data_IF_186948174360
#
_entry.id   IF_186948174360
#
_cell.length_a   1.000
_cell.length_b   1.000
_cell.length_c   1.000
_cell.angle_alpha   90.00
_cell.angle_beta   90.00
_cell.angle_gamma   90.00
#
_symmetry.space_group_name_H-M   'P 1'
#
loop_
_entity.id
_entity.type
_entity.pdbx_description
1 polymer ?
#
# COMPACT_ATOMS: atom_id res chain seq x y z
N UNK A 1 15.22 -11.87 -17.50
CA UNK A 1 14.11 -13.21 -16.18
C UNK A 1 13.54 -12.82 -15.43
N UNK A 2 12.42 -12.55 -15.83
CA UNK A 2 11.52 -11.47 -13.98
C UNK A 2 11.12 -12.72 -13.48
N UNK A 3 11.77 -13.33 -11.85
CA UNK A 3 11.14 -14.07 -11.24
C UNK A 3 10.05 -13.92 -11.13
N UNK A 4 8.79 -14.62 -11.22
CA UNK A 4 7.66 -14.36 -10.49
C UNK A 4 7.32 -14.14 -9.27
N UNK A 5 6.71 -13.21 -8.51
CA UNK A 5 6.74 -13.19 -6.99
C UNK A 5 6.29 -14.03 -6.40
N UNK A 6 5.78 -14.93 -7.25
CA UNK A 6 4.39 -16.03 -6.97
C UNK A 6 4.89 -17.26 -5.99
N UNK A 7 6.14 -17.81 -6.29
CA UNK A 7 6.94 -19.39 -5.73
C UNK A 7 7.47 -18.75 -4.36
N UNK A 8 7.57 -17.41 -4.15
CA UNK A 8 7.76 -17.48 -2.07
C UNK A 8 6.69 -17.82 -1.56
N UNK A 9 5.52 -18.38 -1.81
CA UNK A 9 4.50 -18.62 -0.72
C UNK A 9 4.19 -20.28 -1.17
N UNK A 10 5.02 -21.04 -0.10
CA UNK A 10 4.32 -22.62 -0.29
C UNK A 10 3.01 -23.00 -0.21
N UNK A 11 2.58 -21.69 0.81
CA UNK A 11 1.05 -21.70 1.02
C UNK A 11 0.25 -20.75 1.20
N UNK A 12 -1.09 -20.40 0.65
CA UNK A 12 -1.61 -19.66 1.10
C UNK A 12 -1.89 -18.37 1.92
N UNK A 13 -1.19 -17.23 2.00
CA UNK A 13 -0.76 -16.33 2.98
C UNK A 13 -2.31 -15.76 4.45
N UNK A 14 -3.07 -15.81 3.10
CA UNK A 14 -4.45 -15.30 4.28
C UNK A 14 -4.77 -16.12 5.45
N UNK A 15 -3.97 -15.50 6.74
CA UNK A 15 -4.28 -16.82 7.64
C UNK A 15 -5.81 -16.44 8.09
N UNK A 16 -6.86 -17.14 8.52
CA UNK A 16 -7.98 -17.64 8.97
C UNK A 16 -7.92 -16.12 9.88
N UNK A 17 -6.98 -15.97 11.19
CA UNK A 17 -7.41 -14.70 11.64
C UNK A 17 -7.36 -13.40 11.08
N UNK A 18 -6.37 -13.10 10.20
CA UNK A 18 -6.75 -12.23 9.30
C UNK A 18 -7.90 -11.75 8.70
N UNK A 19 -8.62 -13.10 7.71
CA UNK A 19 -9.45 -13.22 7.59
C UNK A 19 -10.80 -13.35 8.03
N UNK A 20 -11.59 -13.33 9.14
CA UNK A 20 -11.88 -12.74 10.37
C UNK A 20 -12.33 -11.29 11.01
N UNK A 21 -10.83 -11.02 10.81
CA UNK A 21 -10.76 -9.46 10.83
C UNK A 21 -11.35 -8.75 10.07
N UNK A 22 -10.86 -8.62 8.67
CA UNK A 22 -11.44 -8.25 7.72
C UNK A 22 -13.07 -8.70 7.22
N UNK A 23 -13.03 -9.50 7.74
CA UNK A 23 -14.89 -9.54 7.79
C UNK A 23 -15.57 -9.20 8.75
N UNK A 24 -14.74 -8.58 10.17
CA UNK A 24 -15.27 -8.15 10.95
C UNK A 24 -15.48 -6.45 10.85
N UNK A 25 -14.52 -6.30 10.20
CA UNK A 25 -14.18 -4.50 9.70
C UNK A 25 -15.01 -4.58 8.54
N UNK A 26 -15.57 -4.77 7.41
CA UNK A 26 -16.35 -5.01 6.58
C UNK A 26 -18.01 -5.19 7.25
N UNK A 27 -18.05 -6.16 8.49
CA UNK A 27 -19.46 -5.68 9.11
C UNK A 27 -19.57 -4.46 9.46
N UNK A 28 -18.71 -3.94 9.68
CA UNK A 28 -18.99 -2.60 10.59
C UNK A 28 -18.69 -1.33 8.99
N UNK A 29 -17.85 -1.60 8.31
CA UNK A 29 -18.44 -0.58 7.10
C UNK A 29 -18.17 -1.58 5.65
N UNK A 30 -19.28 -1.19 4.67
CA UNK A 30 -19.80 -2.47 3.66
C UNK A 30 -18.65 -2.49 2.76
N UNK A 31 -18.00 -1.39 2.31
CA UNK A 31 -17.19 -1.19 1.12
C UNK A 31 -15.63 -0.39 2.10
N UNK A 32 -14.35 -1.21 1.79
CA UNK A 32 -13.27 -1.08 2.21
C UNK A 32 -12.81 -0.45 1.12
N UNK A 33 -12.00 1.06 1.50
CA UNK A 33 -10.74 1.62 0.54
C UNK A 33 -10.44 0.94 -0.39
N UNK A 34 -10.03 -0.01 -0.25
CA UNK A 34 -9.24 -0.89 -0.94
C UNK A 34 -10.23 -1.80 -2.56
N UNK A 35 -11.37 -1.53 -1.47
CA UNK A 35 -12.55 -1.81 -2.70
C UNK A 35 -12.93 -1.10 -3.44
N UNK A 36 -12.79 0.09 -3.83
CA UNK A 36 -12.54 1.75 -4.32
C UNK A 36 -11.42 1.51 -5.27
N UNK A 37 -10.51 0.88 -5.14
CA UNK A 37 -9.21 1.21 -5.58
C UNK A 37 -9.03 0.07 -6.63
N UNK A 38 -9.94 -1.41 -6.22
CA UNK A 38 -10.09 -2.02 -7.29
C UNK A 38 -11.30 -1.83 -8.07
N UNK A 39 -12.18 -1.02 -7.85
CA UNK A 39 -13.08 -1.18 -8.33
C UNK A 39 -12.84 0.43 -9.74
N UNK A 40 -12.11 1.05 -9.59
CA UNK A 40 -11.20 1.74 -9.79
C UNK A 40 -10.61 1.68 -10.80
N UNK A 41 -10.11 0.14 -10.84
CA UNK A 41 -8.95 -0.20 -11.48
C UNK A 41 -9.79 -1.19 -12.69
N UNK A 42 -10.84 -1.36 -12.61
CA UNK A 42 -12.14 -2.34 -13.42
C UNK A 42 -12.06 -3.45 -12.83
N UNK A 43 -11.62 -3.86 -11.82
CA UNK A 43 -11.38 -5.18 -11.22
C UNK A 43 -12.49 -5.55 -10.61
N UNK A 44 -13.07 -6.46 -10.68
CA UNK A 44 -14.58 -6.97 -10.32
C UNK A 44 -14.23 -7.86 -9.21
N UNK A 45 -12.99 -8.63 -8.92
CA UNK A 45 -13.00 -9.71 -7.95
C UNK A 45 -12.95 -9.23 -6.23
N UNK A 46 -13.67 -9.82 -5.36
CA UNK A 46 -13.83 -9.97 -4.38
C UNK A 46 -12.40 -10.01 -3.68
N UNK A 47 -12.31 -8.74 -2.81
CA UNK A 47 -10.97 -8.68 -1.56
C UNK A 47 -11.51 -9.18 -0.80
N UNK A 48 -11.27 -10.10 0.83
CA UNK A 48 -10.09 -10.72 0.39
C UNK A 48 -10.21 -11.85 -0.39
N UNK A 49 -9.13 -12.04 -0.99
CA UNK A 49 -9.20 -13.45 -1.70
C UNK A 49 -9.18 -14.81 -0.38
N UNK A 50 -9.84 -15.94 -0.93
CA UNK A 50 -10.16 -16.62 0.11
C UNK A 50 -9.76 -17.73 0.00
N UNK A 51 -8.71 -17.92 -0.86
CA UNK A 51 -8.26 -18.99 -1.67
C UNK A 51 -6.94 -18.71 -2.62
N UNK A 52 -6.26 -19.28 -2.44
CA UNK A 52 -5.13 -19.35 -3.73
C UNK A 52 -4.96 -18.79 -4.96
N UNK A 53 -6.13 -19.65 -5.69
CA UNK A 53 -6.07 -19.11 -7.08
C UNK A 53 -6.79 -17.92 -6.98
N UNK A 54 -7.42 -17.93 -6.26
CA UNK A 54 -8.21 -16.15 -6.10
C UNK A 54 -7.72 -15.24 -5.87
N UNK A 55 -6.56 -15.05 -4.65
CA UNK A 55 -5.16 -14.41 -4.84
C UNK A 55 -4.70 -14.37 -6.11
N UNK A 56 -4.54 -15.58 -6.99
CA UNK A 56 -3.49 -15.57 -8.13
C UNK A 56 -4.51 -15.01 -9.22
N UNK A 57 -5.39 -14.73 -9.56
CA UNK A 57 -6.38 -13.95 -10.35
C UNK A 57 -6.80 -12.69 -9.66
N UNK A 58 -6.26 -12.50 -8.32
CA UNK A 58 -6.43 -11.03 -8.55
C UNK A 58 -5.16 -10.51 -8.51
N UNK A 59 -3.89 -10.74 -8.44
CA UNK A 59 -2.71 -10.58 -8.55
C UNK A 59 -2.61 -9.89 -9.74
N UNK A 60 -2.86 -11.14 -11.09
CA UNK A 60 -3.18 -10.92 -12.86
C UNK A 60 -3.84 -9.71 -12.95
N UNK A 61 -5.20 -9.74 -12.49
CA UNK A 61 -6.29 -9.21 -12.74
C UNK A 61 -5.09 -7.41 -12.63
N UNK A 62 -4.86 -7.21 -11.75
CA UNK A 62 -4.10 -6.08 -10.88
C UNK A 62 -2.85 -5.60 -12.29
N UNK A 63 -2.45 -6.38 -12.30
CA UNK A 63 -1.06 -6.84 -13.27
C UNK A 63 -1.39 -6.24 -14.68
N UNK A 64 -3.27 -6.42 -14.96
CA UNK A 64 -3.12 -6.46 -16.49
C UNK A 64 -4.24 -5.46 -16.33
N UNK A 65 -4.17 -4.32 -15.56
CA UNK A 65 -5.54 -3.64 -15.13
C UNK A 65 -5.07 -2.11 -15.76
N UNK A 66 -5.87 -1.66 -16.81
CA UNK A 66 -5.25 0.09 -17.13
C UNK A 66 -4.33 1.08 -16.49
N UNK A 67 -4.45 1.15 -14.47
CA UNK A 67 -3.54 1.39 -13.96
C UNK A 67 -2.27 1.49 -14.84
N UNK A 68 -1.20 2.89 -14.05
CA UNK A 68 -0.37 3.07 -14.29
C UNK A 68 0.63 2.15 -13.45
N UNK A 69 1.89 1.87 -13.63
CA UNK A 69 2.39 1.15 -12.95
C UNK A 69 2.58 1.44 -11.22
N UNK A 70 2.58 2.47 -10.97
CA UNK A 70 2.81 3.01 -9.98
C UNK A 70 1.59 3.14 -9.12
N UNK A 71 0.63 3.15 -9.52
CA UNK A 71 -0.27 2.85 -9.02
C UNK A 71 -1.05 1.37 -8.84
N UNK A 72 -0.63 0.48 -9.72
CA UNK A 72 -0.81 -1.40 -9.70
C UNK A 72 0.46 -1.78 -8.35
N UNK A 73 1.57 -0.74 -8.34
CA UNK A 73 2.47 -1.16 -7.27
C UNK A 73 1.85 -0.88 -5.63
N UNK A 74 1.19 0.47 -5.80
CA UNK A 74 0.57 0.78 -4.67
C UNK A 74 -0.54 -0.16 -4.07
N UNK A 75 -1.49 -0.63 -5.31
CA UNK A 75 -2.29 -1.78 -4.80
C UNK A 75 -1.28 -3.13 -4.19
N UNK A 76 -0.38 -3.97 -5.01
CA UNK A 76 0.10 -4.62 -4.75
C UNK A 76 1.02 -4.56 -3.03
N UNK A 77 1.71 -3.18 -3.01
CA UNK A 77 1.86 -3.18 -1.62
C UNK A 77 1.03 -3.31 -0.15
N UNK A 78 -0.69 -2.49 -0.92
CA UNK A 78 -1.26 -2.19 -0.03
C UNK A 78 -1.68 -4.08 0.42
N UNK A 79 -1.52 -4.85 -0.40
CA UNK A 79 -1.97 -6.91 -0.38
C UNK A 79 -0.93 -7.20 0.53
N UNK A 80 0.69 -6.74 0.62
CA UNK A 80 1.36 -7.50 0.93
C UNK A 80 1.53 -7.21 2.37
N UNK A 81 1.01 -5.53 2.29
CA UNK A 81 0.94 -5.05 3.76
C UNK A 81 -0.14 -5.49 5.11
N UNK A 82 -1.06 -6.12 4.57
CA UNK A 82 -2.22 -7.14 4.52
C UNK A 82 -1.49 -8.35 5.27
N UNK A 83 -0.39 -9.07 4.49
CA UNK A 83 -0.29 -10.37 4.79
C UNK A 83 1.06 -10.14 5.67
N UNK A 84 1.57 -8.46 6.25
CA UNK A 84 2.31 -8.11 7.25
C UNK A 84 1.29 -8.23 8.52
N UNK A 85 0.04 -8.41 8.60
CA UNK A 85 -0.54 -8.51 9.74
C UNK A 85 -0.74 -9.53 10.59
N UNK A 86 0.38 -8.90 11.78
CA UNK A 86 0.18 -9.77 13.08
C UNK A 86 -0.77 -9.33 13.95
N UNK A 87 -1.81 -10.33 14.56
CA UNK A 87 -2.82 -10.22 15.25
C UNK A 87 -2.01 -10.19 16.79
N UNK A 88 -1.27 -10.57 17.02
CA UNK A 88 -0.31 -11.17 18.15
C UNK A 88 0.14 -9.39 18.80
N UNK A 89 0.92 -8.48 17.43
CA UNK A 89 1.28 -7.33 18.63
C UNK A 89 0.21 -6.17 18.32
N UNK A 90 -0.53 -6.23 17.77
CA UNK A 90 -1.99 -5.70 18.30
C UNK A 90 -2.10 -5.75 19.42
N UNK A 91 -2.48 -7.27 20.02
CA UNK A 91 -2.42 -7.00 21.85
C UNK A 91 -1.60 -6.72 22.59
N UNK A 92 -0.74 -6.61 22.43
CA UNK A 92 0.23 -6.20 23.18
C UNK A 92 0.60 -4.86 23.65
N UNK A 93 0.10 -4.04 22.46
CA UNK A 93 0.74 -2.29 22.31
C UNK A 93 -0.53 -1.62 22.97
N UNK A 94 -1.67 -2.25 23.52
CA UNK A 94 -2.60 -1.65 24.00
C UNK A 94 -2.82 -1.62 25.34
N UNK A 95 -2.02 -2.06 25.87
CA UNK A 95 -1.69 -1.87 27.08
C UNK A 95 -0.26 -0.79 27.61
N UNK A 96 0.46 -0.40 26.67
CA UNK A 96 1.23 0.37 27.15
C UNK A 96 1.39 1.95 26.37
N UNK A 97 0.52 2.04 25.40
CA UNK A 97 0.33 3.36 24.95
C UNK A 97 -0.85 3.92 25.80
N UNK A 98 -1.59 3.68 26.58
CA UNK A 98 -2.14 4.23 27.31
C UNK A 98 -1.38 4.65 28.52
N UNK A 99 -0.41 4.10 28.98
CA UNK A 99 0.45 4.85 29.57
C UNK A 99 1.38 6.49 29.20
N UNK A 100 1.90 5.74 27.99
CA UNK A 100 3.04 6.84 27.43
C UNK A 100 2.45 8.34 27.47
N UNK A 101 0.54 8.46 27.26
CA UNK A 101 0.07 9.54 26.84
C UNK A 101 0.39 10.49 28.02
N UNK A 102 0.84 10.19 29.41
CA UNK A 102 0.87 10.61 30.47
C UNK A 102 2.22 11.05 31.40
N UNK A 103 3.21 10.72 30.48
CA UNK A 103 4.22 10.78 30.82
C UNK A 103 5.04 12.35 29.84
N UNK A 104 4.18 13.30 30.04
CA UNK A 104 4.82 14.29 29.30
C UNK A 104 4.29 15.66 30.15
N UNK A 105 5.65 15.84 31.88
CA UNK A 105 5.24 16.47 32.44
C UNK A 105 6.29 16.27 33.62
N UNK A 106 7.34 17.19 34.00
CA UNK A 106 8.58 17.54 35.07
C UNK A 106 9.87 16.99 34.95
N UNK A 107 10.25 17.75 34.63
CA UNK A 107 11.88 17.92 34.51
C UNK A 107 12.74 16.87 35.85
N UNK A 108 13.82 16.79 34.98
CA UNK A 108 15.39 16.80 36.23
C UNK A 108 16.42 16.65 35.32
N UNK A 109 16.96 17.45 35.22
CA UNK A 109 18.53 17.86 34.50
C UNK A 109 19.50 17.21 35.46
N UNK A 110 19.71 15.96 35.14
CA UNK A 110 20.99 14.75 35.89
C UNK A 110 22.24 14.72 35.06
N UNK A 111 23.20 15.42 34.93
CA UNK A 111 24.22 14.92 33.95
C UNK A 111 24.73 13.77 33.99
N UNK A 112 24.49 12.85 33.51
CA UNK A 112 24.96 11.23 33.36
C UNK A 112 25.47 11.42 32.20
N UNK A 113 26.57 10.98 31.48
CA UNK A 113 27.62 10.54 30.45
C UNK A 113 27.77 9.02 31.10
N UNK A 114 26.29 8.75 30.11
CA UNK A 114 26.75 7.06 29.63
C UNK A 114 26.92 6.89 27.83
N UNK A 115 27.90 5.62 28.07
CA UNK A 115 28.16 5.59 26.92
C UNK A 115 27.20 5.22 26.24
N UNK A 116 26.60 6.22 24.91
CA UNK A 116 25.71 5.89 24.09
C UNK A 116 26.21 5.00 23.03
N UNK A 117 26.67 3.70 23.10
CA UNK A 117 26.39 2.12 22.24
C UNK A 117 24.77 2.27 22.08
N UNK A 118 24.04 3.44 21.63
CA UNK A 118 22.50 3.45 21.38
C UNK A 118 22.59 2.35 20.44
N UNK A 119 21.96 1.01 20.92
CA UNK A 119 21.81 -0.05 19.99
C UNK A 119 20.33 0.46 19.15
N UNK A 120 20.59 1.02 17.76
CA UNK A 120 19.99 1.49 16.84
C UNK A 120 18.74 0.24 16.86
N UNK A 121 18.11 -0.22 16.90
CA UNK A 121 16.90 -1.34 16.92
C UNK A 121 17.05 -1.33 15.97
N UNK A 122 17.57 -2.67 14.74
CA UNK A 122 17.45 -3.08 13.71
C UNK A 122 15.98 -3.40 13.22
N UNK A 123 15.39 -2.42 13.10
CA UNK A 123 13.85 -2.35 12.19
C UNK A 123 14.28 -3.05 10.97
N UNK A 124 13.61 -4.53 11.24
CA UNK A 124 13.81 -5.09 10.31
C UNK A 124 13.17 -4.81 9.15
N UNK A 125 13.05 -4.11 7.91
CA UNK A 125 11.66 -4.02 7.13
C UNK A 125 10.87 -5.23 7.27
N UNK A 126 9.83 -4.51 6.50
CA UNK A 126 8.74 -6.12 6.59
C UNK A 126 8.72 -6.27 4.86
N UNK A 127 8.46 -7.81 4.67
CA UNK A 127 8.30 -7.90 3.58
C UNK A 127 7.33 -6.73 2.15
N UNK A 128 6.43 -5.75 2.66
CA UNK A 128 5.95 -5.29 1.91
C UNK A 128 6.87 -3.64 2.10
N UNK A 129 7.19 -3.15 2.85
CA UNK A 129 8.33 -2.25 2.77
C UNK A 129 9.59 -2.84 1.53
N UNK A 130 10.10 -3.80 2.25
CA UNK A 130 11.27 -4.35 1.00
C UNK A 130 10.96 -4.44 -0.49
N UNK A 131 9.26 -5.07 -0.84
CA UNK A 131 8.93 -4.96 -1.97
C UNK A 131 8.45 -3.44 -2.27
N UNK A 132 8.31 -2.17 -1.61
CA UNK A 132 8.21 -1.17 -2.00
C UNK A 132 9.33 0.00 -2.29
N UNK A 133 10.69 -0.51 -1.54
CA UNK A 133 11.81 0.01 -1.65
C UNK A 133 12.36 -0.44 -3.23
N UNK A 134 12.46 -1.97 -3.44
CA UNK A 134 12.46 -2.62 -4.98
C UNK A 134 11.84 -2.01 -6.14
N UNK A 135 10.76 -1.67 -5.73
CA UNK A 135 9.94 -0.90 -6.78
C UNK A 135 9.94 0.26 -7.26
N UNK A 136 10.89 1.36 -5.90
CA UNK A 136 10.98 2.65 -6.26
C UNK A 136 9.63 3.17 -5.68
N UNK A 137 8.76 2.80 -4.88
CA UNK A 137 7.67 3.47 -4.67
C UNK A 137 8.06 4.69 -3.71
N UNK A 138 7.29 6.33 -4.44
CA UNK A 138 7.42 7.40 -3.73
C UNK A 138 7.66 7.29 -1.83
N UNK A 139 8.18 7.91 -0.86
CA UNK A 139 7.40 7.92 0.61
C UNK A 139 6.22 8.17 0.44
N UNK A 140 5.33 9.02 -0.22
CA UNK A 140 4.70 10.06 0.18
C UNK A 140 3.25 8.78 -0.34
N UNK A 141 3.42 8.15 -1.11
CA UNK A 141 2.52 7.28 -1.69
C UNK A 141 2.54 6.08 -0.58
N UNK A 142 3.70 5.63 -0.49
CA UNK A 142 3.74 4.40 0.84
C UNK A 142 3.41 4.42 2.10
N UNK A 143 3.63 5.95 2.41
CA UNK A 143 2.58 6.52 3.83
C UNK A 143 1.13 6.88 3.62
N UNK A 144 0.21 7.36 2.33
CA UNK A 144 -0.98 7.05 1.97
C UNK A 144 -1.43 5.53 1.69
N UNK A 145 -0.81 5.01 1.64
CA UNK A 145 -1.00 3.83 1.29
C UNK A 145 -1.37 3.19 2.70
N UNK A 146 -0.45 3.29 3.56
CA UNK A 146 -0.34 2.87 5.33
C UNK A 146 -1.16 3.49 5.59
N UNK A 147 -1.55 4.84 5.51
CA UNK A 147 -3.21 5.50 6.47
C UNK A 147 -4.19 5.14 6.15
N UNK A 148 -4.29 4.47 4.81
CA UNK A 148 -5.30 3.83 4.05
C UNK A 148 -5.56 2.33 4.78
N UNK A 149 -4.80 1.98 4.90
CA UNK A 149 -4.73 0.28 5.25
C UNK A 149 -4.57 0.28 6.95
N UNK A 150 -4.45 1.50 7.51
CA UNK A 150 -5.08 1.65 9.08
C UNK A 150 -6.05 2.09 9.16
N UNK A 151 -6.74 2.73 8.05
CA UNK A 151 -8.41 3.64 8.25
C UNK A 151 -9.40 1.95 7.68
N UNK A 152 -8.94 0.63 6.78
CA UNK A 152 -9.58 0.21 6.48
C UNK A 152 -9.23 -1.14 7.68
N UNK A 153 -8.61 -1.28 8.56
CA UNK A 153 -8.62 -2.33 9.53
C UNK A 153 -8.92 -1.44 11.08
N UNK A 154 -9.41 -0.02 10.83
CA UNK A 154 -9.84 0.53 11.98
C UNK A 154 -9.38 0.86 12.84
N UNK A 155 -7.94 1.15 13.22
CA UNK A 155 -6.57 0.88 13.46
C UNK A 155 -6.92 2.66 13.99
N UNK A 156 -6.28 3.45 15.16
CA UNK A 156 -6.24 4.49 15.14
C UNK A 156 -5.65 5.07 14.23
N UNK A 157 -5.58 5.53 13.36
CA UNK A 157 -5.00 6.44 12.94
C UNK A 157 -3.79 7.52 13.58
N UNK A 158 -2.68 7.29 14.23
CA UNK A 158 -1.68 8.15 14.32
C UNK A 158 -2.22 9.00 13.52
N UNK A 159 -2.62 10.43 13.98
CA UNK A 159 -2.76 11.59 13.03
C UNK A 159 -1.06 11.67 12.18
N UNK A 160 -0.97 11.38 11.05
CA UNK A 160 0.16 11.63 10.83
C UNK A 160 0.14 13.75 11.04
N UNK A 161 0.74 14.37 11.46
CA UNK A 161 1.34 15.78 11.28
C UNK A 161 0.50 16.06 9.83
N UNK A 162 -0.38 17.24 10.01
CA UNK A 162 -1.17 17.72 8.67
C UNK A 162 -0.14 18.42 7.58
N UNK A 163 1.46 18.61 8.12
CA UNK A 163 2.34 19.69 7.24
C UNK A 163 2.64 18.18 6.00
N UNK A 164 2.11 16.60 5.96
CA UNK A 164 2.75 15.74 5.14
C UNK A 164 1.95 15.77 3.85
N UNK A 165 0.14 16.17 4.22
CA UNK A 165 -0.46 15.92 2.79
C UNK A 165 -1.20 16.55 2.19
N UNK A 166 -0.41 18.16 2.57
CA UNK A 166 -0.73 19.47 1.37
C UNK A 166 0.54 19.10 -0.03
N UNK A 167 1.30 18.28 -0.07
CA UNK A 167 2.87 18.23 -0.78
C UNK A 167 2.26 16.95 -1.74
N UNK A 168 1.75 16.19 -1.93
CA UNK A 168 1.37 15.21 -2.45
C UNK A 168 0.58 15.16 -3.72
N UNK A 169 -0.74 16.17 -3.30
CA UNK A 169 -1.94 16.58 -4.47
C UNK A 169 -1.51 17.28 -5.59
N UNK A 170 0.01 18.04 -5.43
CA UNK A 170 0.33 18.88 -6.72
C UNK A 170 1.53 18.28 -7.79
N UNK A 171 1.54 16.82 -7.04
CA UNK A 171 2.84 16.30 -8.20
C UNK A 171 1.77 15.78 -9.91
N UNK A 172 0.91 15.45 -9.31
CA UNK A 172 0.08 14.62 -10.52
C UNK A 172 -0.81 15.23 -11.75
N UNK A 173 -1.08 16.84 -11.23
CA UNK A 173 -1.22 17.99 -12.54
C UNK A 173 -0.07 18.03 -13.70
N UNK A 174 0.86 17.39 -13.82
CA UNK A 174 1.74 18.42 -14.40
C UNK A 174 1.89 17.41 -16.00
N UNK A 175 1.43 16.22 -15.86
CA UNK A 175 2.20 15.33 -16.73
C UNK A 175 0.82 14.66 -18.32
N UNK A 176 0.17 15.91 -18.17
CA UNK A 176 -1.35 15.99 -19.47
C UNK A 176 -1.32 16.15 -20.39
N UNK A 177 0.01 17.23 -20.65
CA UNK A 177 0.15 18.08 -21.86
C UNK A 177 1.40 17.58 -22.78
N UNK A 178 1.75 16.53 -23.34
CA UNK A 178 2.73 15.99 -24.21
C UNK A 178 1.91 14.86 -25.12
N UNK A 179 0.44 15.52 -25.73
CA UNK A 179 0.06 14.12 -26.76
C UNK A 179 0.50 14.87 -28.20
N UNK A 180 1.23 13.64 -28.96
CA UNK A 180 1.85 14.42 -30.54
C UNK A 180 0.46 14.20 -31.27
N UNK A 181 0.58 15.58 -32.13
CA UNK A 181 -0.72 15.86 -33.08
C UNK A 181 -0.71 14.70 -34.19
N UNK A 182 -1.89 14.59 -34.79
CA UNK A 182 -1.93 13.74 -35.42
C UNK A 182 -1.56 13.89 -37.18
N UNK A 183 -0.56 13.59 -37.38
CA UNK A 183 -0.12 13.99 -39.14
C UNK A 183 -0.97 14.03 -39.95
N UNK A 184 -1.89 13.96 -40.41
CA UNK A 184 -2.65 13.96 -41.48
C UNK A 184 -2.07 13.02 -42.35
N UNK A 185 -2.16 12.43 -42.36
CA UNK A 185 -1.17 11.08 -43.48
C UNK A 185 -2.43 11.43 -45.19
N UNK A 186 -2.21 12.07 -46.01
CA UNK A 186 -3.16 12.43 -47.49
C UNK A 186 -3.24 10.85 -47.95
N UNK A 187 -4.15 10.56 -48.51
CA UNK A 187 -3.86 9.18 -49.30
C UNK A 187 -3.63 9.80 -50.78
N UNK A 188 -2.33 9.52 -51.35
CA UNK A 188 -2.02 9.63 -52.68
C UNK A 188 -2.69 8.96 -53.91
N UNK A 189 -3.64 9.52 -55.11
CA UNK A 189 -4.11 8.57 -55.61
C UNK A 189 -3.77 8.31 -56.57
N UNK A 190 -2.86 7.14 -57.01
CA UNK A 190 -2.32 6.70 -57.92
C UNK A 190 -3.15 6.35 -58.90
N UNK A 191 -3.76 6.88 -59.82
CA UNK A 191 -4.17 6.25 -61.63
C UNK A 191 -2.89 5.18 -61.80
N UNK A 192 -3.28 4.11 -62.36
CA UNK A 192 -2.85 3.51 -63.39
C UNK A 192 -3.45 2.77 -64.16
N UNK A 193 -3.40 3.06 -66.12
CA UNK A 193 -3.82 2.91 -67.15
C UNK A 193 -2.96 1.82 -67.57
N UNK A 194 -3.94 0.59 -67.75
CA UNK A 194 -4.29 0.25 -69.34
C UNK A 194 -4.76 -1.28 -69.25
#
# INVERSE_FOLDING_TARGET
MATSPLTLFPTFPYTPALLAHIGSTRARTPTLLVDHLLALAGITLLYPPRDEPALLLLLQAVEDSAFDRLKRDCILFYLLKDLDWDPSATSSSSSSAAAAAVAAGAGKEEDTEMDEDEVEDLVVPTPAEEFAQRRRIPVAYRLSMHALWLLDHGLPSVRPSPSLFLSCSRASANELDSAPSPTSQTPDSNSTPH
#
